data_IF_089349906736
#
_entry.id   IF_089349906736
#
_cell.length_a   1.000
_cell.length_b   1.000
_cell.length_c   1.000
_cell.angle_alpha   90.00
_cell.angle_beta   90.00
_cell.angle_gamma   90.00
#
_symmetry.space_group_name_H-M   'P 1'
#
loop_
_entity.id
_entity.type
_entity.pdbx_description
1 polymer ?
#
# COMPACT_ATOMS: atom_id res chain seq x y z
N UNK A 1 -29.27 13.49 -12.53
CA UNK A 1 -28.57 12.28 -12.19
C UNK A 1 -27.19 12.13 -13.33
N UNK A 2 -26.13 13.05 -12.87
CA UNK A 2 -25.42 13.33 -13.26
C UNK A 2 -24.61 11.90 -14.33
N UNK A 3 -24.17 11.78 -15.90
CA UNK A 3 -23.87 10.85 -16.66
C UNK A 3 -22.17 10.57 -15.75
N UNK A 4 -21.72 9.57 -14.86
CA UNK A 4 -20.54 9.67 -14.78
C UNK A 4 -19.73 9.13 -15.89
N UNK A 5 -18.70 10.40 -16.82
CA UNK A 5 -18.09 10.63 -17.75
C UNK A 5 -17.17 8.95 -17.98
N UNK A 6 -17.07 8.32 -18.52
CA UNK A 6 -16.56 6.61 -18.68
C UNK A 6 -15.05 7.09 -18.69
N UNK A 7 -14.60 8.20 -18.45
CA UNK A 7 -13.21 8.98 -18.90
C UNK A 7 -12.62 9.03 -17.65
N UNK A 8 -13.28 8.87 -16.51
CA UNK A 8 -12.31 9.59 -14.89
C UNK A 8 -11.58 8.58 -14.50
N UNK A 9 -10.24 9.17 -14.45
CA UNK A 9 -9.28 8.32 -14.23
C UNK A 9 -9.37 7.16 -13.42
N UNK A 10 -9.40 5.91 -13.39
CA UNK A 10 -9.43 4.65 -12.36
C UNK A 10 -8.28 4.95 -11.33
N UNK A 11 -8.54 4.49 -9.53
CA UNK A 11 -7.35 4.29 -9.09
C UNK A 11 -7.12 3.22 -9.48
N UNK A 12 -5.52 3.37 -9.50
CA UNK A 12 -4.35 1.81 -9.33
C UNK A 12 -3.74 1.84 -8.13
N UNK A 13 -3.82 1.00 -7.29
CA UNK A 13 -3.73 0.00 -6.19
C UNK A 13 -2.23 -0.09 -6.51
N UNK A 14 -0.72 0.75 -5.72
CA UNK A 14 0.15 0.20 -6.04
C UNK A 14 1.17 0.11 -4.59
N UNK A 15 2.12 -0.91 -4.64
CA UNK A 15 3.00 -1.09 -3.57
C UNK A 15 4.39 -0.87 -4.24
N UNK A 16 5.13 -0.60 -3.13
CA UNK A 16 6.89 0.02 -3.41
C UNK A 16 7.29 -1.42 -3.22
N UNK A 17 8.51 -1.41 -4.03
CA UNK A 17 8.75 -1.85 -4.02
C UNK A 17 10.81 -1.90 -4.66
N UNK A 18 11.47 -2.29 -3.87
CA UNK A 18 13.00 -1.79 -3.90
C UNK A 18 13.84 -3.30 -4.85
N UNK A 19 14.69 -2.79 -5.51
CA UNK A 19 15.82 -3.94 -6.32
C UNK A 19 16.24 -3.96 -5.54
N UNK A 20 17.11 -5.16 -5.03
CA UNK A 20 18.06 -5.81 -4.33
C UNK A 20 19.31 -5.42 -4.84
N UNK A 21 20.26 -5.13 -3.81
CA UNK A 21 21.46 -4.80 -4.66
C UNK A 21 21.57 -3.38 -5.28
N UNK A 22 20.26 -2.83 -5.59
CA UNK A 22 20.47 -1.66 -6.17
C UNK A 22 19.22 0.02 -5.31
N UNK A 23 19.79 0.69 -5.59
CA UNK A 23 18.97 1.76 -4.76
C UNK A 23 17.77 2.46 -5.81
N UNK A 24 16.90 1.17 -6.52
CA UNK A 24 15.99 1.82 -7.63
C UNK A 24 14.58 1.31 -6.75
N UNK A 25 13.90 2.33 -6.78
CA UNK A 25 12.34 1.93 -6.20
C UNK A 25 11.75 2.20 -7.54
N UNK A 26 10.44 1.01 -7.51
CA UNK A 26 9.11 0.82 -8.61
C UNK A 26 8.16 0.75 -7.84
N UNK A 27 6.72 1.38 -8.25
CA UNK A 27 5.63 1.64 -8.18
C UNK A 27 5.24 -0.46 -8.72
N UNK A 28 4.53 -1.06 -8.21
CA UNK A 28 3.96 -2.49 -8.87
C UNK A 28 2.40 -2.10 -8.49
N UNK A 29 1.73 -1.63 -9.90
CA UNK A 29 0.15 -2.12 -9.36
C UNK A 29 -0.14 -3.80 -10.20
N UNK A 30 -0.84 -4.00 -8.17
CA UNK A 30 -1.07 -5.53 -8.81
C UNK A 30 -2.21 -5.66 -9.83
N UNK A 31 -2.93 -5.27 -10.30
CA UNK A 31 -4.22 -5.28 -10.72
C UNK A 31 -4.55 -3.95 -11.53
N UNK A 32 -4.03 -3.84 -12.61
CA UNK A 32 -4.28 -2.80 -13.75
C UNK A 32 -5.73 -2.79 -14.22
N UNK A 33 -6.56 -1.49 -13.87
CA UNK A 33 -7.72 -1.31 -14.13
C UNK A 33 -8.65 -1.53 -15.90
N UNK A 34 -7.52 -1.53 -16.66
CA UNK A 34 -7.89 -2.00 -17.65
C UNK A 34 -7.49 -2.93 -18.13
N UNK A 35 -6.76 -3.69 -18.12
CA UNK A 35 -6.14 -4.94 -18.50
C UNK A 35 -6.29 -6.23 -17.66
N UNK A 36 -6.21 -5.88 -16.21
CA UNK A 36 -5.86 -6.85 -15.03
C UNK A 36 -4.55 -7.36 -15.18
N UNK A 37 -3.68 -7.09 -15.42
CA UNK A 37 -2.14 -7.60 -15.38
C UNK A 37 -1.19 -6.51 -14.09
N UNK A 38 -0.43 -7.17 -14.02
CA UNK A 38 0.87 -6.55 -12.82
C UNK A 38 1.46 -5.39 -14.19
N UNK A 39 1.72 -4.44 -13.44
CA UNK A 39 2.49 -3.15 -14.28
C UNK A 39 3.64 -2.36 -13.50
N UNK A 40 4.80 -2.24 -13.33
CA UNK A 40 5.68 -1.70 -12.98
C UNK A 40 6.23 -0.35 -13.81
N UNK A 41 6.12 0.47 -12.50
CA UNK A 41 6.97 1.96 -12.62
C UNK A 41 7.61 2.22 -11.79
N UNK A 42 9.10 2.94 -12.82
CA UNK A 42 9.98 3.31 -12.04
C UNK A 42 9.91 4.35 -11.59
N UNK A 43 10.21 4.77 -10.38
CA UNK A 43 10.70 5.99 -9.56
C UNK A 43 11.95 6.72 -9.42
N UNK A 44 13.01 6.00 -9.79
CA UNK A 44 13.90 6.63 -9.31
C UNK A 44 15.09 6.06 -8.22
N UNK A 45 15.88 6.52 -8.16
CA UNK A 45 17.07 6.39 -7.07
C UNK A 45 16.17 6.86 -5.86
N UNK A 46 16.76 6.11 -4.69
CA UNK A 46 16.14 6.17 -3.31
C UNK A 46 16.63 7.73 -2.44
N UNK A 47 17.72 8.30 -3.78
CA UNK A 47 18.17 9.24 -2.97
C UNK A 47 17.86 10.87 -3.25
N UNK A 48 17.11 10.36 -4.68
CA UNK A 48 16.63 11.93 -4.80
C UNK A 48 15.26 11.75 -5.84
N UNK A 49 14.74 10.33 -5.88
CA UNK A 49 12.92 10.41 -5.96
C UNK A 49 12.55 10.45 -4.70
N UNK A 50 11.40 11.25 -4.21
CA UNK A 50 10.74 10.75 -3.25
C UNK A 50 9.43 9.88 -3.58
N UNK A 51 9.11 9.23 -3.07
CA UNK A 51 8.13 7.62 -3.57
C UNK A 51 6.48 8.56 -3.51
N UNK A 52 6.50 9.59 -2.69
CA UNK A 52 4.93 10.23 -3.06
C UNK A 52 4.84 11.46 -4.01
N UNK A 53 6.05 11.77 -4.52
CA UNK A 53 6.04 12.57 -5.73
C UNK A 53 5.88 11.98 -7.06
N UNK A 54 5.86 10.52 -6.75
CA UNK A 54 5.86 9.38 -8.10
C UNK A 54 3.70 8.74 -7.60
N UNK A 55 3.41 8.98 -7.41
CA UNK A 55 2.00 8.98 -7.05
C UNK A 55 0.80 10.12 -7.90
N UNK A 56 0.11 9.50 -8.93
CA UNK A 56 -0.41 10.34 -9.52
C UNK A 56 -1.02 9.74 -10.95
N UNK A 57 -1.24 11.04 -11.87
CA UNK A 57 -1.88 10.43 -13.27
C UNK A 57 -0.92 9.76 -14.16
N UNK A 58 -0.23 8.59 -14.41
CA UNK A 58 0.35 7.79 -15.43
C UNK A 58 -0.29 6.96 -16.22
N UNK A 59 0.35 7.00 -17.53
CA UNK A 59 -0.29 6.75 -18.36
C UNK A 59 -0.42 4.54 -17.90
N UNK A 60 -1.23 4.08 -18.49
CA UNK A 60 -1.30 2.37 -18.62
C UNK A 60 -0.45 1.69 -19.60
N UNK A 61 0.67 0.68 -18.93
CA UNK A 61 1.29 0.34 -19.74
C UNK A 61 1.29 -0.53 -21.45
N UNK A 62 -0.56 -1.12 -20.98
CA UNK A 62 -0.89 -1.57 -21.89
C UNK A 62 -2.12 -0.92 -22.52
N UNK A 63 -2.10 0.47 -22.33
CA UNK A 63 -3.26 1.36 -23.09
C UNK A 63 -2.72 2.90 -23.01
N UNK A 64 -1.68 3.20 -23.37
CA UNK A 64 -0.72 4.58 -23.41
C UNK A 64 -1.84 5.79 -23.54
N UNK A 65 -2.84 5.68 -24.21
CA UNK A 65 -3.97 6.29 -24.22
C UNK A 65 -5.16 6.79 -23.24
N UNK A 66 -4.85 5.94 -22.29
CA UNK A 66 -5.86 5.77 -20.45
C UNK A 66 -4.55 6.36 -19.74
N UNK A 67 -5.07 6.92 -18.95
CA UNK A 67 -4.32 7.33 -17.84
C UNK A 67 -5.49 6.75 -16.38
N UNK A 68 -4.19 6.40 -15.11
CA UNK A 68 -4.62 6.09 -13.88
C UNK A 68 -4.10 6.61 -13.18
N UNK A 69 -4.89 6.66 -11.76
CA UNK A 69 -4.18 7.22 -10.77
C UNK A 69 -3.27 6.21 -9.88
N UNK A 70 -2.26 6.22 -9.86
CA UNK A 70 -1.49 6.13 -8.59
C UNK A 70 -1.66 6.26 -7.37
N UNK A 71 -2.58 5.34 -6.68
CA UNK A 71 -2.84 5.63 -5.33
C UNK A 71 -1.81 4.16 -4.13
N UNK A 72 -1.85 4.66 -2.76
CA UNK A 72 -1.52 3.52 -1.96
C UNK A 72 -2.91 2.83 -1.55
N UNK A 73 -2.88 1.76 -1.40
CA UNK A 73 -3.99 0.59 -0.88
C UNK A 73 -4.17 1.53 0.44
N UNK A 74 -5.89 1.90 0.49
CA UNK A 74 -5.91 1.89 1.90
C UNK A 74 -5.46 0.87 3.23
N UNK A 75 -4.80 1.79 4.22
CA UNK A 75 -4.14 1.26 5.10
C UNK A 75 -5.32 0.40 5.34
N UNK A 76 -4.63 -0.87 6.13
CA UNK A 76 -5.75 -1.58 6.66
C UNK A 76 -5.85 -0.76 8.00
N UNK A 77 -7.56 -0.37 8.10
CA UNK A 77 -8.02 -0.29 9.50
C UNK A 77 -7.24 -1.15 11.02
N UNK A 78 -6.34 -0.87 11.44
CA UNK A 78 -6.22 -1.68 12.96
C UNK A 78 -7.45 -1.85 13.76
N UNK A 79 -7.83 -2.83 13.78
CA UNK A 79 -8.90 -3.26 14.61
C UNK A 79 -8.92 -2.56 15.54
N UNK A 80 -9.43 -2.03 16.43
CA UNK A 80 -9.59 -1.62 17.79
C UNK A 80 -9.90 -3.04 18.60
N UNK A 81 -8.56 -3.28 19.28
CA UNK A 81 -8.98 -4.29 20.37
C UNK A 81 -7.52 -5.55 20.46
N UNK A 82 -6.37 -5.33 19.33
CA UNK A 82 -5.02 -5.97 19.59
C UNK A 82 -3.94 -5.55 20.94
N UNK A 83 -4.14 -4.10 20.85
CA UNK A 83 -3.67 -3.56 22.01
C UNK A 83 -3.80 -4.09 23.34
N UNK A 84 -5.55 -3.77 23.52
CA UNK A 84 -6.39 -4.73 24.78
C UNK A 84 -5.92 -6.21 24.68
N UNK A 85 -6.05 -6.95 23.85
CA UNK A 85 -5.20 -8.54 23.64
C UNK A 85 -3.91 -8.30 24.02
N UNK A 86 -3.35 -7.49 24.09
CA UNK A 86 -1.88 -7.71 24.32
C UNK A 86 -1.45 -7.13 25.79
N UNK A 87 -2.90 -6.07 26.24
CA UNK A 87 -2.52 -5.88 27.51
C UNK A 87 -2.89 -6.96 28.55
N UNK A 88 -4.03 -7.76 28.30
CA UNK A 88 -4.58 -9.04 29.15
C UNK A 88 -3.40 -9.88 29.03
N UNK A 89 -2.85 -10.51 28.41
CA UNK A 89 -2.11 -11.39 27.81
C UNK A 89 -0.75 -11.05 28.87
N UNK A 90 -0.58 -9.56 29.32
CA UNK A 90 0.95 -9.14 29.82
C UNK A 90 0.41 -9.14 31.45
N UNK A 91 -1.08 -8.81 31.43
CA UNK A 91 -2.06 -9.15 32.99
C UNK A 91 -2.12 -10.52 33.71
N UNK A 92 -2.31 -11.32 32.38
CA UNK A 92 -2.76 -12.81 33.04
C UNK A 92 -1.17 -13.31 33.57
N UNK A 93 -0.40 -12.67 32.65
CA UNK A 93 1.42 -13.47 33.44
C UNK A 93 1.56 -12.77 34.76
N UNK A 94 1.22 -11.43 34.83
CA UNK A 94 1.97 -11.11 36.04
C UNK A 94 0.82 -11.62 37.39
N UNK A 95 -0.19 -11.85 37.30
CA UNK A 95 -1.14 -12.55 38.18
C UNK A 95 -0.59 -13.75 38.72
N UNK A 96 0.20 -14.77 37.61
CA UNK A 96 0.57 -16.39 37.67
C UNK A 96 1.47 -15.93 38.60
N UNK A 97 2.90 -15.21 38.73
CA UNK A 97 4.27 -14.99 39.08
C UNK A 97 3.55 -14.30 40.78
N UNK A 98 2.39 -13.56 40.83
CA UNK A 98 1.93 -13.83 42.65
C UNK A 98 1.74 -14.42 43.25
N UNK A 99 1.07 -15.95 42.54
CA UNK A 99 -0.06 -16.67 43.15
C UNK A 99 1.59 -18.11 43.93
N UNK A 100 2.39 -18.21 42.99
CA UNK A 100 4.07 -18.80 43.03
C UNK A 100 4.77 -18.78 44.55
N UNK A 101 4.57 -17.29 44.98
CA UNK A 101 4.66 -16.72 46.18
C UNK A 101 3.89 -17.02 47.41
N UNK A 102 3.55 -18.01 48.21
CA UNK A 102 2.73 -18.07 49.66
C UNK A 102 3.79 -19.28 50.21
#
# INVERSE_FOLDING_TARGET
>A
MAKKDRRSPQPAFVTLRDMPGTRVMFWVVDACPYCGERHAHVIGNLRTADPVDALGEIPAPCQPERLYVLSLPPKPKRKGGKEERRRARRDGKREELDDETW
#
